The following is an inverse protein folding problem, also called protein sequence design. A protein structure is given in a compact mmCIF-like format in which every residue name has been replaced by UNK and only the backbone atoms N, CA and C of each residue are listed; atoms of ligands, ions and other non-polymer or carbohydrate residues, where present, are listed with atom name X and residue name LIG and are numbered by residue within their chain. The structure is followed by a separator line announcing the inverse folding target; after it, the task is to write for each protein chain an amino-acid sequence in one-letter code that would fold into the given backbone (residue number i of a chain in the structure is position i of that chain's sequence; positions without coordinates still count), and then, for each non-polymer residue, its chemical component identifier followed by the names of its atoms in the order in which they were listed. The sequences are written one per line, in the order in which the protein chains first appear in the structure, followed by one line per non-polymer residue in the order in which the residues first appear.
data_IF_594167476352
#
_entry.id   IF_594167476352
#
_cell.length_a   1.000
_cell.length_b   1.000
_cell.length_c   1.000
_cell.angle_alpha   90.00
_cell.angle_beta   90.00
_cell.angle_gamma   90.00
#
_symmetry.space_group_name_H-M   'P 1'
#
loop_
_entity.id
_entity.type
_entity.pdbx_description
1 polymer ?
#
# COMPACT_ATOMS: atom_id res chain seq x y z
N UNK A 1 -70.58 -41.15 41.59
CA UNK A 1 -69.57 -39.85 41.95
C UNK A 1 -68.60 -39.88 40.47
N UNK A 2 -69.07 -38.39 40.01
CA UNK A 2 -68.51 -37.94 38.74
C UNK A 2 -67.66 -36.97 39.25
N UNK A 3 -66.07 -37.33 39.32
CA UNK A 3 -65.09 -36.28 39.74
C UNK A 3 -65.02 -35.58 37.98
N UNK A 4 -65.21 -34.09 38.06
CA UNK A 4 -65.15 -33.33 36.89
C UNK A 4 -63.49 -32.99 37.07
N UNK A 5 -63.12 -33.54 36.43
CA UNK A 5 -61.94 -33.07 36.20
C UNK A 5 -61.32 -31.46 35.39
N UNK A 6 -61.15 -30.20 35.69
CA UNK A 6 -61.44 -28.71 35.41
C UNK A 6 -59.81 -29.22 34.42
N UNK A 7 -59.61 -28.78 33.41
CA UNK A 7 -58.59 -28.54 32.70
C UNK A 7 -57.91 -26.97 33.66
N UNK A 8 -56.31 -26.66 34.12
CA UNK A 8 -55.98 -25.75 35.08
C UNK A 8 -55.39 -24.82 33.73
N UNK A 9 -55.79 -23.80 33.47
CA UNK A 9 -55.49 -22.73 32.43
C UNK A 9 -54.25 -22.19 32.79
N UNK A 10 -52.74 -22.41 32.37
CA UNK A 10 -51.59 -22.02 32.59
C UNK A 10 -51.66 -20.55 31.83
N UNK A 11 -51.81 -19.56 32.58
CA UNK A 11 -51.64 -18.29 32.00
C UNK A 11 -50.35 -17.93 31.48
N UNK A 12 -49.48 -18.30 30.18
CA UNK A 12 -48.17 -17.42 29.91
C UNK A 12 -48.27 -16.60 30.46
N UNK A 13 -46.91 -16.07 31.50
CA UNK A 13 -46.95 -15.02 31.04
C UNK A 13 -45.47 -14.35 30.03
N UNK A 14 -46.12 -13.48 29.35
CA UNK A 14 -45.43 -13.20 28.38
C UNK A 14 -45.05 -12.06 29.01
N UNK A 15 -43.43 -12.22 28.91
CA UNK A 15 -41.98 -11.53 29.06
C UNK A 15 -42.19 -10.56 28.28
N UNK A 16 -42.59 -9.37 28.10
CA UNK A 16 -42.40 -8.32 27.41
C UNK A 16 -40.93 -7.88 27.76
N UNK A 17 -39.91 -8.58 26.98
CA UNK A 17 -38.73 -7.59 26.86
C UNK A 17 -38.33 -6.29 26.42
N UNK A 18 -37.85 -5.62 27.16
CA UNK A 18 -37.77 -3.89 27.06
C UNK A 18 -36.43 -4.11 25.95
N UNK A 19 -37.06 -3.79 24.57
CA UNK A 19 -36.63 -3.68 23.42
C UNK A 19 -36.20 -2.12 23.39
N UNK A 20 -35.02 -1.44 23.91
CA UNK A 20 -34.82 0.39 23.89
C UNK A 20 -34.55 0.16 22.27
N UNK A 21 -35.58 0.18 21.26
CA UNK A 21 -34.92 0.73 20.35
C UNK A 21 -34.29 2.13 20.06
N UNK A 22 -33.14 2.30 19.42
CA UNK A 22 -32.78 3.45 18.82
C UNK A 22 -33.73 4.84 19.11
N UNK A 23 -33.25 5.58 19.24
CA UNK A 23 -34.27 7.10 19.34
C UNK A 23 -34.18 7.50 17.45
N UNK A 24 -34.56 8.27 16.67
CA UNK A 24 -34.19 8.78 15.64
C UNK A 24 -33.59 9.99 15.43
N UNK A 25 -33.29 10.36 16.53
CA UNK A 25 -32.45 11.81 16.54
C UNK A 25 -30.78 10.78 17.14
N UNK A 26 -30.98 9.43 17.42
CA UNK A 26 -29.65 9.28 17.76
C UNK A 26 -28.97 8.54 16.48
N UNK A 27 -29.33 8.21 16.06
CA UNK A 27 -29.46 7.69 14.22
C UNK A 27 -28.68 9.04 13.49
N UNK A 28 -29.85 10.21 13.37
CA UNK A 28 -29.40 11.18 12.65
C UNK A 28 -28.27 11.98 12.83
N UNK A 29 -27.87 11.90 14.47
CA UNK A 29 -26.27 12.40 15.20
C UNK A 29 -25.47 11.24 14.60
N UNK A 30 -25.30 10.26 14.15
CA UNK A 30 -24.75 9.50 14.07
C UNK A 30 -24.13 9.31 12.60
N UNK A 31 -25.27 9.51 11.56
CA UNK A 31 -25.13 9.79 10.51
C UNK A 31 -24.60 11.10 9.74
N UNK A 32 -24.85 12.35 10.40
CA UNK A 32 -24.06 13.73 10.89
C UNK A 32 -22.72 13.51 10.86
N UNK A 33 -22.36 12.89 12.06
CA UNK A 33 -21.05 12.82 12.49
C UNK A 33 -20.26 12.62 11.01
N UNK A 34 -20.68 10.86 10.55
CA UNK A 34 -20.25 10.25 9.72
C UNK A 34 -19.77 11.12 8.34
N UNK A 35 -20.45 11.79 7.99
CA UNK A 35 -20.76 12.59 7.02
C UNK A 35 -19.51 13.71 7.19
N UNK A 36 -19.61 14.39 8.04
CA UNK A 36 -18.67 15.41 8.54
C UNK A 36 -16.91 14.75 8.09
N UNK A 37 -17.03 13.35 9.03
CA UNK A 37 -15.73 13.09 9.08
C UNK A 37 -15.34 12.46 7.48
N UNK A 38 -15.91 12.04 6.90
CA UNK A 38 -16.01 10.91 5.34
C UNK A 38 -15.75 12.73 4.34
N UNK A 39 -16.38 13.30 4.48
CA UNK A 39 -16.09 14.55 3.24
C UNK A 39 -14.16 15.20 3.65
N UNK A 40 -13.86 15.37 4.71
CA UNK A 40 -12.45 15.56 5.37
C UNK A 40 -11.00 14.55 4.88
N UNK A 41 -11.48 13.14 3.84
CA UNK A 41 -10.19 12.81 4.28
C UNK A 41 -10.22 12.21 2.44
N UNK A 42 -10.88 12.84 1.48
CA UNK A 42 -11.03 12.75 0.22
C UNK A 42 -9.67 13.11 -0.51
N UNK A 43 -9.51 14.48 0.05
CA UNK A 43 -7.88 14.88 -0.93
C UNK A 43 -6.47 14.52 -0.40
N UNK A 44 -6.39 14.11 0.94
CA UNK A 44 -5.41 13.56 1.08
C UNK A 44 -5.18 12.16 0.53
N UNK A 45 -5.94 11.33 0.54
CA UNK A 45 -5.71 9.91 -0.11
C UNK A 45 -4.75 10.03 -1.16
N UNK A 46 -5.13 11.04 -2.33
CA UNK A 46 -4.70 10.94 -3.73
C UNK A 46 -3.06 11.13 -3.61
N UNK A 47 -2.66 12.38 -2.86
CA UNK A 47 -1.21 12.59 -2.35
C UNK A 47 -0.39 11.73 -1.80
N UNK A 48 -1.27 11.02 -0.87
CA UNK A 48 0.10 9.42 -0.19
C UNK A 48 -0.10 8.75 -0.99
N UNK A 49 -0.49 8.06 -1.95
CA UNK A 49 -0.40 7.04 -2.97
C UNK A 49 0.45 7.41 -3.91
N UNK A 50 0.51 8.73 -4.32
CA UNK A 50 1.03 9.03 -5.35
C UNK A 50 2.97 8.95 -4.54
N UNK A 51 3.06 9.12 -3.56
CA UNK A 51 4.41 9.74 -2.73
C UNK A 51 4.87 8.31 -2.67
N UNK A 52 3.91 7.37 -2.20
CA UNK A 52 3.93 5.43 -2.03
C UNK A 52 4.48 5.29 -3.05
N UNK A 53 4.30 5.41 -4.54
CA UNK A 53 4.82 5.17 -5.95
C UNK A 53 5.94 5.74 -6.26
N UNK A 54 5.97 7.08 -5.89
CA UNK A 54 7.76 7.93 -6.12
C UNK A 54 8.70 7.09 -5.04
N UNK A 55 8.18 6.68 -3.83
CA UNK A 55 9.64 5.96 -3.10
C UNK A 55 9.27 5.28 -3.28
N UNK A 56 8.56 3.48 -4.22
CA UNK A 56 8.88 2.44 -4.80
C UNK A 56 9.62 3.16 -5.69
N UNK A 57 9.27 3.54 -6.99
CA UNK A 57 10.28 4.11 -8.14
C UNK A 57 12.19 4.45 -7.57
N UNK A 58 12.00 5.53 -6.61
CA UNK A 58 13.14 5.65 -5.65
C UNK A 58 14.28 4.41 -5.01
N UNK A 59 13.71 3.79 -4.52
CA UNK A 59 13.63 2.97 -3.98
C UNK A 59 14.34 1.75 -4.75
N UNK A 60 13.62 1.09 -5.55
CA UNK A 60 14.11 0.46 -7.03
C UNK A 60 15.76 0.85 -7.27
N UNK A 61 15.92 2.37 -8.16
CA UNK A 61 16.86 2.87 -8.02
C UNK A 61 17.97 2.80 -7.42
N UNK A 62 18.33 3.10 -6.05
CA UNK A 62 18.93 2.99 -5.16
C UNK A 62 19.37 1.15 -5.08
N UNK A 63 18.61 0.51 -5.15
CA UNK A 63 18.67 -1.08 -5.06
C UNK A 63 19.92 -1.26 -6.22
N UNK A 64 19.32 -1.03 -7.29
CA UNK A 64 20.14 -1.14 -8.55
C UNK A 64 21.29 -0.32 -8.63
N UNK A 65 21.50 0.76 -8.15
CA UNK A 65 22.76 1.31 -7.87
C UNK A 65 23.76 0.56 -7.06
N UNK A 66 22.99 0.26 -5.73
CA UNK A 66 23.72 -1.02 -5.07
C UNK A 66 24.44 -2.06 -5.29
N UNK A 67 23.81 -2.73 -6.09
CA UNK A 67 23.73 -4.01 -6.90
C UNK A 67 24.89 -3.41 -8.12
N UNK A 68 24.77 -2.32 -8.40
CA UNK A 68 25.71 -2.21 -9.62
C UNK A 68 27.33 -1.89 -9.17
N UNK A 69 27.44 -1.25 -7.62
CA UNK A 69 28.69 -1.27 -7.07
C UNK A 69 29.06 -2.43 -6.35
N UNK A 70 28.28 -3.06 -6.24
CA UNK A 70 28.67 -4.94 -5.85
C UNK A 70 29.41 -5.70 -7.57
N UNK A 71 28.83 -5.12 -8.48
CA UNK A 71 29.37 -5.80 -9.79
C UNK A 71 30.39 -4.86 -10.27
N UNK A 72 30.66 -3.72 -9.63
CA UNK A 72 31.99 -3.20 -9.85
C UNK A 72 32.84 -3.65 -9.34
N UNK A 73 32.84 -3.32 -8.13
CA UNK A 73 33.64 -4.38 -6.85
C UNK A 73 34.19 -5.43 -7.72
N UNK A 74 33.39 -6.16 -8.08
CA UNK A 74 33.73 -7.96 -8.43
C UNK A 74 34.67 -7.62 -10.18
N UNK A 75 34.07 -7.13 -11.14
CA UNK A 75 34.37 -6.65 -12.54
C UNK A 75 35.22 -5.84 -12.75
N UNK A 76 35.54 -5.01 -11.94
CA UNK A 76 36.21 -3.10 -12.24
C UNK A 76 35.04 -2.59 -12.26
N UNK A 77 35.60 -1.63 -12.16
CA UNK A 77 34.68 0.02 -12.22
C UNK A 77 34.82 0.32 -13.94
N UNK A 78 35.52 -0.24 -14.75
CA UNK A 78 35.36 -0.09 -15.98
C UNK A 78 34.11 -0.80 -16.82
N UNK A 79 33.61 -2.18 -16.18
CA UNK A 79 32.76 -2.81 -16.36
C UNK A 79 31.32 -1.93 -16.59
N UNK A 80 30.20 -2.40 -17.61
CA UNK A 80 29.63 -1.81 -18.03
C UNK A 80 28.01 -2.30 -16.89
N UNK A 81 27.50 -1.86 -15.78
CA UNK A 81 26.57 -2.41 -15.31
C UNK A 81 25.34 -2.09 -15.93
N UNK A 82 24.70 -3.26 -16.06
CA UNK A 82 22.74 -2.95 -16.40
C UNK A 82 22.06 -4.01 -16.03
N UNK A 83 20.97 -3.99 -16.16
CA UNK A 83 20.18 -4.45 -15.40
C UNK A 83 20.00 -6.37 -15.18
N UNK A 84 20.46 -6.28 -16.79
CA UNK A 84 20.77 -7.81 -17.25
C UNK A 84 22.21 -8.62 -16.35
N UNK A 85 22.73 -7.86 -15.91
CA UNK A 85 23.91 -8.34 -15.65
C UNK A 85 23.83 -8.48 -14.66
N UNK A 86 23.43 -7.68 -13.40
CA UNK A 86 22.80 -7.93 -12.44
C UNK A 86 21.35 -8.27 -11.79
N UNK A 87 20.45 -8.97 -12.99
CA UNK A 87 19.85 -9.58 -12.28
C UNK A 87 19.08 -11.09 -11.99
N UNK A 88 20.47 -11.26 -12.47
CA UNK A 88 20.99 -13.17 -12.33
C UNK A 88 21.65 -13.28 -10.26
N UNK A 89 21.09 -14.81 -10.45
CA UNK A 89 21.55 -15.39 -9.10
C UNK A 89 22.79 -14.53 -8.10
N UNK A 90 23.97 -14.09 -8.88
CA UNK A 90 25.42 -13.68 -8.29
C UNK A 90 24.90 -12.16 -7.47
N UNK A 91 23.76 -11.54 -8.57
CA UNK A 91 24.01 -10.16 -8.08
C UNK A 91 22.62 -10.01 -7.19
N UNK A 92 21.52 -10.34 -7.52
CA UNK A 92 20.26 -11.04 -6.92
C UNK A 92 19.12 -9.40 -7.32
N UNK A 93 19.83 -8.56 -8.23
CA UNK A 93 18.60 -7.07 -8.31
C UNK A 93 17.67 -8.03 -9.20
N UNK A 94 16.25 -7.33 -8.10
CA UNK A 94 15.09 -7.89 -8.88
C UNK A 94 13.83 -6.43 -8.84
N UNK A 95 13.26 -6.08 -9.54
CA UNK A 95 12.72 -4.42 -9.71
C UNK A 95 10.96 -4.76 -9.42
N UNK A 96 10.35 -4.52 -8.86
CA UNK A 96 8.98 -4.38 -8.73
C UNK A 96 8.85 -4.29 -10.38
N UNK A 97 7.56 -4.98 -10.04
CA UNK A 97 6.77 -5.89 -11.65
C UNK A 97 6.24 -4.15 -11.74
N UNK A 98 5.81 -3.30 -10.85
CA UNK A 98 5.19 -1.91 -11.41
C UNK A 98 6.19 -0.81 -11.16
N UNK A 99 7.12 -0.92 -11.55
CA UNK A 99 8.21 0.37 -11.47
C UNK A 99 8.92 -0.37 -12.95
N UNK A 100 8.87 0.57 -14.05
CA UNK A 100 9.92 0.57 -14.78
C UNK A 100 10.75 1.25 -14.51
N UNK A 101 11.90 0.28 -14.86
CA UNK A 101 13.44 0.96 -14.83
C UNK A 101 14.34 0.37 -15.61
N UNK A 102 15.10 1.39 -15.95
CA UNK A 102 16.56 1.12 -16.75
C UNK A 102 17.75 2.23 -16.49
N UNK A 103 19.28 1.39 -16.69
CA UNK A 103 19.99 2.12 -16.48
C UNK A 103 21.15 1.12 -17.27
N UNK A 104 22.47 1.64 -17.11
CA UNK A 104 23.65 1.22 -17.69
C UNK A 104 24.65 2.30 -17.31
N UNK A 105 25.97 1.68 -17.13
CA UNK A 105 27.41 3.17 -17.39
C UNK A 105 28.52 2.20 -16.29
N UNK A 106 29.66 2.20 -16.83
CA UNK A 106 30.84 2.26 -16.01
C UNK A 106 30.24 3.32 -14.52
N UNK A 107 31.25 2.83 -13.50
CA UNK A 107 31.27 3.17 -12.33
C UNK A 107 30.81 4.73 -12.16
N UNK A 108 31.91 5.53 -13.15
CA UNK A 108 31.95 7.10 -13.09
C UNK A 108 30.97 7.60 -14.16
N UNK A 109 30.51 6.64 -14.76
CA UNK A 109 29.35 7.39 -16.18
C UNK A 109 27.84 6.95 -16.05
N UNK A 110 27.75 6.20 -14.86
CA UNK A 110 26.56 5.27 -14.43
C UNK A 110 25.23 6.34 -14.87
N UNK A 111 24.32 5.91 -15.11
CA UNK A 111 22.64 6.54 -15.32
C UNK A 111 21.81 5.91 -15.27
N UNK A 112 20.67 5.56 -14.04
CA UNK A 112 19.13 5.34 -14.42
C UNK A 112 18.14 5.97 -13.90
N UNK A 113 17.30 5.47 -14.67
CA UNK A 113 16.16 6.16 -14.74
C UNK A 113 14.97 4.83 -14.32
N UNK A 114 13.74 5.79 -13.47
CA UNK A 114 12.90 4.76 -13.35
C UNK A 114 11.53 5.73 -12.82
N UNK A 115 10.76 4.74 -12.77
CA UNK A 115 8.89 5.32 -13.05
C UNK A 115 8.06 4.52 -12.25
N UNK A 116 7.48 4.71 -11.42
CA UNK A 116 6.34 3.84 -11.17
C UNK A 116 5.07 3.80 -12.46
N UNK A 117 4.36 3.10 -12.67
CA UNK A 117 3.51 2.94 -13.93
C UNK A 117 2.41 3.69 -13.24
N UNK A 118 1.73 3.85 -12.22
CA UNK A 118 0.76 4.42 -11.65
C UNK A 118 1.36 6.01 -11.36
N UNK A 119 2.58 6.38 -11.70
CA UNK A 119 2.85 8.18 -11.45
C UNK A 119 3.30 8.89 -12.83
N UNK A 120 3.23 10.04 -12.72
CA UNK A 120 3.88 10.40 -13.91
C UNK A 120 5.25 10.93 -13.45
N UNK A 121 5.85 10.62 -12.47
CA UNK A 121 7.19 11.04 -12.29
C UNK A 121 8.33 10.20 -12.45
N UNK A 122 9.65 10.67 -13.30
CA UNK A 122 10.43 9.69 -13.74
C UNK A 122 11.69 10.48 -12.65
N UNK A 123 12.36 9.28 -11.76
CA UNK A 123 13.39 9.80 -11.20
C UNK A 123 14.65 9.24 -12.03
N UNK A 124 15.91 9.84 -11.52
CA UNK A 124 17.17 9.70 -12.20
C UNK A 124 18.10 9.36 -10.99
N UNK A 125 19.03 8.25 -11.20
CA UNK A 125 20.58 8.32 -10.58
C UNK A 125 21.69 8.45 -10.96
N UNK A 126 22.07 9.09 -10.62
CA UNK A 126 23.44 9.14 -11.78
C UNK A 126 24.72 8.73 -10.55
N UNK A 127 25.89 8.52 -11.32
CA UNK A 127 27.58 7.74 -10.71
C UNK A 127 27.93 8.11 -9.14
N UNK A 128 27.35 9.23 -8.60
CA UNK A 128 27.43 9.65 -7.38
C UNK A 128 26.51 8.78 -6.33
N UNK A 129 25.58 8.30 -7.02
CA UNK A 129 24.42 7.86 -6.26
C UNK A 129 23.34 8.55 -5.73
N UNK A 130 23.67 10.28 -6.79
CA UNK A 130 22.32 11.13 -6.14
C UNK A 130 21.15 10.95 -7.02
N UNK A 131 20.07 10.86 -6.46
CA UNK A 131 18.62 10.71 -6.80
C UNK A 131 17.98 12.16 -7.51
N UNK A 132 17.56 12.72 -8.30
CA UNK A 132 17.13 14.14 -9.17
C UNK A 132 15.50 13.17 -9.98
#
# INVERSE_FOLDING_TARGET
YTVTNRPRVERMKTTISNQSGFTLIELLVVVGIIGILAGLNFSSHRQFKTRAYDTAAKSNLQSLFLTCKLYWNDKGSSANCNITNVSGASYGFTSSSEVSISGQGAESSFSATANHNSSTTTFTINSKGALS
#
